data_IF_183276415052
#
_entry.id   IF_183276415052
#
_cell.length_a   1.000
_cell.length_b   1.000
_cell.length_c   1.000
_cell.angle_alpha   90.00
_cell.angle_beta   90.00
_cell.angle_gamma   90.00
#
_symmetry.space_group_name_H-M   'P 1'
#
loop_
_entity.id
_entity.type
_entity.pdbx_description
1 polymer ?
#
# COMPACT_ATOMS: atom_id res chain seq x y z
N UNK A 1 24.98 20.81 37.27
CA UNK A 1 24.83 20.37 35.85
C UNK A 1 24.56 19.22 35.58
N UNK A 2 22.67 19.32 35.51
CA UNK A 2 22.49 17.81 34.87
C UNK A 2 22.12 18.06 33.52
N UNK A 3 22.51 17.37 32.42
CA UNK A 3 22.18 16.82 31.58
C UNK A 3 20.59 16.68 30.80
N UNK A 4 20.17 17.85 29.88
CA UNK A 4 18.83 17.04 29.44
C UNK A 4 19.26 15.61 28.10
N UNK A 5 18.18 14.25 28.79
CA UNK A 5 18.63 13.66 27.53
C UNK A 5 17.23 14.02 26.78
N UNK A 6 17.23 13.22 25.42
CA UNK A 6 16.45 13.02 24.18
C UNK A 6 15.22 13.24 25.17
N UNK A 7 14.26 13.48 24.42
CA UNK A 7 12.91 13.48 25.33
C UNK A 7 11.52 11.95 24.31
N UNK A 8 11.53 11.31 25.59
CA UNK A 8 10.58 10.04 25.46
C UNK A 8 9.64 10.23 26.19
N UNK A 9 8.32 10.55 24.67
CA UNK A 9 7.06 10.50 25.48
C UNK A 9 6.42 9.21 24.92
N UNK A 10 6.16 8.81 26.19
CA UNK A 10 5.88 7.57 26.36
C UNK A 10 4.39 7.74 27.02
N UNK A 11 3.46 7.03 26.43
CA UNK A 11 1.86 6.93 26.83
C UNK A 11 1.25 5.98 26.27
N UNK A 12 0.73 4.68 26.53
CA UNK A 12 -0.01 4.10 27.22
C UNK A 12 -0.42 2.58 27.38
N UNK A 13 0.14 1.63 28.27
CA UNK A 13 -0.59 0.20 27.95
C UNK A 13 -1.84 0.13 27.51
N UNK A 14 -2.05 -0.52 26.62
CA UNK A 14 -3.26 -0.90 25.84
C UNK A 14 -2.70 -2.26 25.14
N UNK A 15 -3.19 -3.25 26.43
CA UNK A 15 -3.00 -5.36 25.63
C UNK A 15 -4.56 -5.06 24.51
N UNK A 16 -4.18 -4.99 23.41
CA UNK A 16 -5.09 -5.06 22.49
C UNK A 16 -4.84 -6.67 22.06
N UNK A 17 -6.18 -7.68 22.64
CA UNK A 17 -6.03 -8.68 22.04
C UNK A 17 -6.64 -8.89 20.80
N UNK A 18 -5.73 -8.89 19.96
CA UNK A 18 -6.49 -9.19 18.49
C UNK A 18 -7.25 -11.13 18.35
N UNK A 19 -8.29 -10.96 18.82
CA UNK A 19 -9.11 -11.75 17.71
C UNK A 19 -8.84 -12.31 16.56
N UNK A 20 -8.18 -13.23 16.22
CA UNK A 20 -8.20 -13.37 14.69
C UNK A 20 -9.26 -13.78 14.20
N UNK A 21 -10.16 -12.47 13.64
CA UNK A 21 -11.59 -13.03 12.62
C UNK A 21 -10.79 -13.09 11.39
N UNK A 22 -10.93 -14.01 10.98
CA UNK A 22 -10.27 -14.72 9.30
C UNK A 22 -10.55 -13.70 8.59
N UNK A 23 -10.13 -12.26 8.06
CA UNK A 23 -10.72 -11.52 7.49
C UNK A 23 -9.74 -11.82 5.67
N UNK A 24 -10.96 -11.87 4.70
CA UNK A 24 -9.95 -12.25 3.74
C UNK A 24 -9.04 -11.49 3.11
N UNK A 25 -7.60 -12.07 2.72
CA UNK A 25 -6.51 -11.83 2.42
C UNK A 25 -6.58 -10.15 1.78
N UNK A 26 -7.46 -10.08 0.93
CA UNK A 26 -7.72 -8.61 0.39
C UNK A 26 -7.57 -7.66 1.03
N UNK A 27 -8.35 -7.36 2.07
CA UNK A 27 -8.53 -6.24 2.94
C UNK A 27 -6.91 -5.93 3.76
N UNK A 28 -6.22 -6.83 3.71
CA UNK A 28 -4.65 -6.59 4.14
C UNK A 28 -3.85 -5.76 3.46
N UNK A 29 -3.93 -5.99 1.99
CA UNK A 29 -3.01 -4.88 0.64
C UNK A 29 -3.46 -3.97 0.74
N UNK A 30 -4.79 -3.45 1.21
CA UNK A 30 -5.67 -1.89 0.82
C UNK A 30 -4.47 -0.99 2.37
N UNK A 31 -4.42 -2.14 3.44
CA UNK A 31 -3.95 -1.37 4.85
C UNK A 31 -2.48 -1.28 5.07
N UNK A 32 -1.61 -2.04 4.37
CA UNK A 32 -0.60 -2.08 3.55
C UNK A 32 0.34 -0.46 3.03
N UNK A 33 -0.50 -0.22 1.99
CA UNK A 33 -0.40 0.79 1.11
C UNK A 33 -0.39 1.96 1.90
N UNK A 34 -1.49 1.76 2.89
CA UNK A 34 -1.90 3.03 3.10
C UNK A 34 -0.93 3.28 4.79
N UNK A 35 -0.02 2.34 5.02
CA UNK A 35 1.02 2.24 6.12
C UNK A 35 2.47 2.62 5.22
N UNK A 36 1.85 2.45 4.25
CA UNK A 36 3.55 2.71 3.52
C UNK A 36 3.88 4.16 3.12
N UNK A 37 2.49 4.68 2.51
CA UNK A 37 2.78 6.24 2.06
C UNK A 37 2.75 6.92 3.38
N UNK A 38 2.51 6.83 3.96
CA UNK A 38 2.19 7.51 5.21
C UNK A 38 3.95 7.72 5.88
N UNK A 39 4.28 5.84 6.14
CA UNK A 39 5.86 5.63 6.45
C UNK A 39 6.87 6.45 5.70
N UNK A 40 6.50 6.37 4.39
CA UNK A 40 7.76 7.06 3.78
C UNK A 40 7.28 8.47 3.86
N UNK A 41 6.61 9.29 3.80
CA UNK A 41 6.21 10.79 3.35
C UNK A 41 6.96 11.26 4.93
N UNK A 42 6.72 10.13 6.22
CA UNK A 42 6.92 10.29 7.36
C UNK A 42 8.74 10.53 7.89
N UNK A 43 9.43 9.51 6.79
CA UNK A 43 10.87 9.30 6.64
C UNK A 43 11.66 10.66 5.79
N UNK A 44 10.55 10.98 4.86
CA UNK A 44 11.45 12.25 3.95
C UNK A 44 11.19 13.48 4.97
N UNK A 45 10.00 13.51 5.82
CA UNK A 45 9.69 14.57 6.91
C UNK A 45 10.90 14.82 7.39
N UNK A 46 11.26 13.33 8.37
CA UNK A 46 12.69 12.94 9.52
C UNK A 46 13.60 13.85 8.86
N UNK A 47 14.41 13.41 7.55
CA UNK A 47 15.13 14.19 6.95
C UNK A 47 15.31 15.59 6.51
N UNK A 48 14.09 15.86 6.58
CA UNK A 48 13.88 17.38 6.58
C UNK A 48 14.58 18.01 7.27
N UNK A 49 13.76 17.44 8.43
CA UNK A 49 13.74 17.83 10.18
C UNK A 49 15.76 18.09 10.71
N UNK A 50 16.17 16.81 10.50
CA UNK A 50 17.66 16.65 10.88
C UNK A 50 18.41 17.15 9.57
N UNK A 51 17.91 17.45 8.77
CA UNK A 51 18.90 19.09 7.83
C UNK A 51 18.83 20.42 8.34
N UNK A 52 17.36 20.87 9.10
CA UNK A 52 17.28 21.49 9.24
C UNK A 52 17.77 21.98 11.12
N UNK A 53 17.47 20.65 11.62
CA UNK A 53 17.08 21.33 12.95
C UNK A 53 18.85 20.62 13.96
N UNK A 54 19.19 19.34 12.85
CA UNK A 54 19.81 18.30 13.69
C UNK A 54 19.41 17.67 14.39
N UNK A 55 20.34 16.39 14.99
CA UNK A 55 19.97 15.54 15.85
C UNK A 55 19.09 14.31 15.23
N UNK A 56 18.53 13.20 16.39
CA UNK A 56 18.02 12.00 15.57
C UNK A 56 16.20 11.78 15.81
N UNK A 57 15.80 11.55 15.09
CA UNK A 57 14.19 11.36 14.73
C UNK A 57 13.73 10.17 15.03
N UNK A 58 12.87 9.48 15.39
CA UNK A 58 11.81 8.25 15.25
C UNK A 58 10.86 8.35 14.69
N UNK A 59 10.19 7.42 13.96
CA UNK A 59 9.04 7.46 12.98
C UNK A 59 8.54 6.35 13.52
N UNK A 60 7.32 6.68 13.80
CA UNK A 60 6.29 5.89 14.74
C UNK A 60 4.56 5.69 13.48
N UNK A 61 4.79 5.03 12.96
CA UNK A 61 3.47 5.03 11.84
C UNK A 61 2.15 3.55 12.74
N UNK A 62 1.47 3.96 12.90
CA UNK A 62 0.45 2.73 13.13
C UNK A 62 -1.16 3.09 12.21
N UNK A 63 -1.27 2.02 11.89
CA UNK A 63 -2.22 1.98 11.09
C UNK A 63 -3.59 2.91 11.36
N UNK A 64 -3.74 2.07 12.81
CA UNK A 64 -4.54 2.97 13.73
C UNK A 64 -4.76 4.74 13.82
N UNK A 65 -3.27 4.94 13.76
CA UNK A 65 -3.05 6.58 13.83
C UNK A 65 -3.80 7.62 12.74
N UNK A 66 -2.94 6.41 11.05
CA UNK A 66 -3.29 6.96 10.28
C UNK A 66 -4.93 6.60 9.90
N UNK A 67 -5.69 5.95 9.81
CA UNK A 67 -7.13 5.61 9.94
C UNK A 67 -7.91 7.24 10.62
N UNK A 68 -7.87 7.28 12.07
CA UNK A 68 -7.84 8.35 12.89
C UNK A 68 -7.73 9.52 12.38
N UNK A 69 -6.65 9.81 12.02
CA UNK A 69 -6.07 11.10 11.25
C UNK A 69 -6.98 11.36 10.30
N UNK A 70 -7.19 10.54 8.89
CA UNK A 70 -7.98 10.72 8.47
C UNK A 70 -9.20 11.28 8.22
N UNK A 71 -9.95 10.11 9.85
CA UNK A 71 -11.57 11.03 9.96
C UNK A 71 -11.46 12.08 10.54
N UNK A 72 -10.30 12.47 11.18
CA UNK A 72 -10.19 13.46 12.13
C UNK A 72 -10.28 15.18 11.20
N UNK A 73 -9.36 14.58 9.99
CA UNK A 73 -8.51 15.68 9.41
C UNK A 73 -9.23 15.73 7.83
N UNK A 74 -9.26 15.14 6.81
CA UNK A 74 -9.82 14.68 5.73
C UNK A 74 -11.58 14.96 5.95
N UNK A 75 -12.12 14.93 6.72
CA UNK A 75 -13.00 15.00 7.56
C UNK A 75 -14.28 13.86 6.82
N UNK A 76 -15.64 13.65 6.99
CA UNK A 76 -16.20 12.57 6.71
C UNK A 76 -17.02 13.17 5.60
N UNK A 77 -17.74 12.24 4.41
CA UNK A 77 -18.36 13.22 3.88
C UNK A 77 -19.87 13.32 4.00
N UNK A 78 -20.82 14.56 3.81
CA UNK A 78 -21.86 14.85 4.09
C UNK A 78 -23.00 13.51 4.13
N UNK A 79 -23.67 13.54 5.17
CA UNK A 79 -24.41 11.98 5.85
C UNK A 79 -25.50 11.94 4.65
N UNK A 80 -25.49 12.96 3.55
CA UNK A 80 -26.71 12.65 2.75
C UNK A 80 -26.02 11.86 1.62
N UNK A 81 -24.66 12.17 1.19
CA UNK A 81 -23.87 11.60 0.22
C UNK A 81 -23.91 9.94 0.74
N UNK A 82 -22.66 9.96 1.82
CA UNK A 82 -22.56 8.57 2.60
C UNK A 82 -23.72 7.76 2.65
N UNK A 83 -24.99 8.16 3.01
CA UNK A 83 -25.86 7.44 2.77
C UNK A 83 -26.28 6.52 1.58
N UNK A 84 -26.21 8.29 0.52
CA UNK A 84 -26.67 7.32 -0.73
C UNK A 84 -25.62 6.71 -1.39
N UNK A 85 -24.25 6.77 -1.10
CA UNK A 85 -23.14 5.46 -1.69
C UNK A 85 -23.31 4.19 -0.90
N UNK A 86 -23.63 4.25 0.41
CA UNK A 86 -23.73 3.10 0.98
C UNK A 86 -25.04 2.77 0.89
N UNK A 87 -26.38 2.90 0.21
CA UNK A 87 -27.26 2.04 -0.23
C UNK A 87 -27.26 1.70 -1.92
N UNK A 88 -26.17 2.53 -2.50
CA UNK A 88 -25.96 1.88 -4.25
C UNK A 88 -24.80 0.91 -3.90
N UNK A 89 -23.65 1.04 -2.86
CA UNK A 89 -22.78 -0.05 -3.77
C UNK A 89 -22.49 -0.69 -2.09
N UNK A 90 -23.68 -1.04 -0.97
CA UNK A 90 -23.46 -2.08 0.21
C UNK A 90 -21.97 -2.00 1.09
N UNK A 91 -22.05 -3.38 1.52
CA UNK A 91 -20.65 -3.21 2.32
C UNK A 91 -19.65 -3.18 1.54
N UNK A 92 -18.36 -2.26 2.26
CA UNK A 92 -17.37 -2.43 1.51
C UNK A 92 -16.27 -3.62 1.57
N UNK A 93 -16.63 -4.52 2.09
CA UNK A 93 -15.52 -5.74 2.12
C UNK A 93 -15.75 -6.84 0.81
N UNK A 94 -17.33 -6.69 0.27
CA UNK A 94 -17.34 -6.94 -1.07
C UNK A 94 -17.07 -5.87 -2.04
N UNK A 95 -16.82 -5.08 -2.01
CA UNK A 95 -17.03 -3.94 -2.96
C UNK A 95 -15.70 -4.66 -4.14
N UNK A 96 -14.18 -4.70 -4.11
CA UNK A 96 -13.61 -4.76 -4.94
C UNK A 96 -14.29 -5.94 -6.62
N UNK A 97 -14.96 -6.41 -6.45
CA UNK A 97 -15.54 -7.49 -7.16
C UNK A 97 -16.36 -6.40 -7.74
N UNK A 98 -17.65 -6.22 -7.07
CA UNK A 98 -18.62 -5.12 -6.99
C UNK A 98 -18.65 -4.03 -8.12
N UNK A 99 -17.12 -2.93 -7.90
CA UNK A 99 -16.63 -1.95 -8.60
C UNK A 99 -15.96 -2.14 -9.41
N UNK A 100 -15.00 -3.05 -9.85
CA UNK A 100 -14.82 -4.20 -10.71
C UNK A 100 -15.63 -4.23 -11.52
N UNK A 101 -16.76 -4.89 -11.56
CA UNK A 101 -17.85 -5.13 -12.03
C UNK A 101 -18.90 -3.70 -12.64
N UNK A 102 -18.91 -2.91 -11.84
CA UNK A 102 -19.82 -1.67 -12.15
C UNK A 102 -18.60 -0.46 -13.28
N UNK A 103 -17.07 -0.85 -13.08
CA UNK A 103 -16.24 0.07 -13.66
C UNK A 103 -16.29 -0.74 -15.25
N UNK A 104 -16.54 -2.09 -14.81
CA UNK A 104 -16.63 -2.53 -16.40
C UNK A 104 -17.84 -2.45 -17.13
N UNK A 105 -18.95 -2.34 -16.33
CA UNK A 105 -20.36 -2.36 -17.13
C UNK A 105 -20.55 -0.97 -17.67
N UNK A 106 -19.73 0.38 -16.95
CA UNK A 106 -20.12 1.88 -17.35
C UNK A 106 -18.79 2.10 -18.27
N UNK A 107 -17.63 1.80 -18.26
CA UNK A 107 -16.57 2.39 -18.23
C UNK A 107 -15.89 1.89 -18.58
N UNK A 108 -15.92 0.04 -19.33
CA UNK A 108 -14.86 -0.86 -20.11
C UNK A 108 -14.12 -0.07 -21.26
N UNK A 109 -14.93 0.48 -21.99
CA UNK A 109 -13.91 1.01 -23.45
C UNK A 109 -13.08 1.90 -22.84
N UNK A 110 -13.22 2.26 -22.02
CA UNK A 110 -11.99 3.45 -21.44
C UNK A 110 -10.74 2.77 -20.60
N UNK A 111 -10.97 1.82 -19.60
CA UNK A 111 -10.65 1.42 -18.55
C UNK A 111 -9.85 0.06 -18.89
N UNK A 112 -10.38 -0.50 -20.07
CA UNK A 112 -9.98 -1.87 -20.13
C UNK A 112 -9.19 -2.38 -21.73
N UNK A 113 -8.57 -1.06 -21.97
CA UNK A 113 -7.89 -1.02 -23.48
C UNK A 113 -7.05 -2.27 -23.11
N UNK A 114 -6.95 -2.94 -23.79
CA UNK A 114 -5.86 -4.31 -24.33
C UNK A 114 -4.31 -3.40 -24.52
N UNK A 115 -4.19 -2.36 -25.19
CA UNK A 115 -3.11 -1.48 -25.25
C UNK A 115 -2.69 -1.29 -23.99
N UNK A 116 -3.68 -0.84 -22.35
CA UNK A 116 -2.70 -0.90 -20.89
C UNK A 116 -2.50 -1.47 -20.45
N UNK A 117 -2.40 -3.01 -20.93
CA UNK A 117 -1.92 -4.13 -20.55
C UNK A 117 -1.34 -5.04 -21.14
N UNK A 118 -0.43 -6.02 -20.17
CA UNK A 118 0.63 -7.08 -20.75
C UNK A 118 0.13 -7.91 -19.86
N UNK A 119 1.06 -9.34 -20.90
CA UNK A 119 0.83 -10.43 -19.73
C UNK A 119 2.35 -10.65 -19.02
N UNK A 120 2.40 -11.03 -18.08
CA UNK A 120 3.44 -11.49 -17.29
C UNK A 120 3.60 -12.82 -17.04
N UNK A 121 4.37 -13.52 -17.14
CA UNK A 121 4.84 -14.96 -16.48
C UNK A 121 5.05 -15.04 -14.88
N UNK A 122 4.38 -15.76 -14.05
CA UNK A 122 4.44 -15.87 -13.04
C UNK A 122 5.28 -17.20 -12.67
N UNK A 123 6.72 -17.41 -12.54
CA UNK A 123 7.74 -18.17 -12.41
C UNK A 123 7.10 -19.60 -11.40
N UNK A 124 6.77 -18.71 -10.15
CA UNK A 124 6.68 -19.99 -9.22
C UNK A 124 5.19 -20.36 -9.45
N UNK A 125 4.18 -19.62 -10.08
CA UNK A 125 2.76 -20.92 -10.63
C UNK A 125 2.97 -21.24 -11.87
N UNK A 126 3.55 -21.13 -12.86
CA UNK A 126 3.63 -21.60 -14.23
C UNK A 126 2.79 -21.03 -15.27
N UNK A 127 2.06 -19.68 -14.44
CA UNK A 127 0.61 -19.03 -14.63
C UNK A 127 1.04 -17.61 -15.50
N UNK A 128 0.40 -17.44 -16.82
CA UNK A 128 0.74 -16.11 -17.16
C UNK A 128 -0.62 -15.20 -16.33
N UNK A 129 -0.08 -13.93 -16.19
CA UNK A 129 -1.14 -12.62 -15.23
C UNK A 129 -1.38 -11.81 -16.61
N UNK A 130 -2.37 -11.15 -16.69
CA UNK A 130 -2.78 -9.98 -16.86
C UNK A 130 -2.43 -8.87 -16.05
N UNK A 131 -1.05 -7.45 -15.98
CA UNK A 131 -0.92 -6.49 -15.36
C UNK A 131 -0.85 -5.36 -16.10
N UNK A 132 -1.32 -4.12 -15.39
CA UNK A 132 -1.15 -2.85 -16.04
C UNK A 132 0.34 -2.49 -16.92
N UNK A 133 0.64 -2.54 -17.91
CA UNK A 133 1.52 -1.93 -18.22
C UNK A 133 2.16 -0.63 -17.72
N UNK A 134 3.27 -0.20 -17.13
CA UNK A 134 4.04 1.01 -16.97
C UNK A 134 3.75 2.68 -17.51
N UNK A 135 3.61 3.15 -17.19
CA UNK A 135 2.86 4.48 -17.92
C UNK A 135 3.91 5.68 -18.01
N UNK A 136 5.34 5.18 -17.60
CA UNK A 136 5.80 5.94 -17.50
C UNK A 136 6.91 5.69 -18.88
N UNK A 137 7.39 6.68 -19.64
CA UNK A 137 8.06 6.68 -20.42
C UNK A 137 9.67 7.75 -20.98
N UNK A 138 10.60 6.83 -20.79
CA UNK A 138 11.71 7.64 -20.80
C UNK A 138 12.15 8.30 -22.30
N UNK A 139 12.56 9.66 -22.59
CA UNK A 139 12.76 9.95 -23.87
C UNK A 139 14.33 8.36 -24.51
N UNK A 140 14.20 8.52 -25.67
CA UNK A 140 15.13 7.49 -26.63
C UNK A 140 15.37 5.72 -25.74
N UNK A 141 14.10 5.84 -25.26
CA UNK A 141 14.32 4.26 -24.74
C UNK A 141 15.45 3.59 -23.77
N UNK A 142 15.80 4.72 -22.94
CA UNK A 142 17.45 4.19 -22.58
C UNK A 142 17.19 3.45 -21.00
N UNK A 143 15.78 3.97 -20.60
CA UNK A 143 15.35 2.82 -19.49
C UNK A 143 13.79 2.47 -19.70
N UNK A 144 14.22 0.50 -20.27
CA UNK A 144 12.53 0.08 -20.03
C UNK A 144 12.34 -0.03 -18.62
N UNK A 145 11.28 -0.10 -18.11
CA UNK A 145 10.41 -0.10 -16.74
C UNK A 145 9.63 -1.53 -16.99
N UNK A 146 9.97 -2.38 -16.12
CA UNK A 146 9.45 -3.58 -16.29
C UNK A 146 9.77 -4.23 -14.81
N UNK A 147 9.50 -5.26 -14.70
CA UNK A 147 9.81 -6.36 -13.52
C UNK A 147 10.38 -7.45 -14.15
N UNK A 148 11.43 -7.92 -13.86
CA UNK A 148 12.05 -9.19 -14.34
C UNK A 148 11.60 -10.07 -13.36
N UNK A 149 11.12 -10.47 -11.87
CA UNK A 149 10.72 -10.95 -11.08
C UNK A 149 8.88 -10.99 -11.23
N UNK A 150 8.60 -12.54 -11.20
CA UNK A 150 7.00 -12.82 -11.30
C UNK A 150 6.42 -12.36 -10.03
N UNK A 151 5.37 -12.11 -10.08
CA UNK A 151 4.43 -12.86 -9.09
C UNK A 151 4.39 -14.09 -8.06
N UNK A 152 4.99 -13.79 -6.41
CA UNK A 152 5.23 -15.07 -6.10
C UNK A 152 4.82 -15.29 -4.74
N UNK A 153 3.83 -15.93 -3.96
CA UNK A 153 3.17 -16.59 -2.85
C UNK A 153 3.93 -16.12 -1.75
N UNK A 154 3.21 -15.39 -0.32
CA UNK A 154 3.67 -15.03 0.57
C UNK A 154 4.45 -16.00 1.45
N UNK A 155 5.68 -15.63 1.59
CA UNK A 155 6.42 -16.82 2.35
C UNK A 155 7.39 -17.54 1.83
N UNK A 156 7.36 -17.88 0.68
CA UNK A 156 8.07 -18.09 -0.55
C UNK A 156 9.59 -18.37 0.04
N UNK A 157 9.97 -16.94 0.26
CA UNK A 157 11.35 -16.79 0.36
C UNK A 157 11.57 -16.85 1.85
N UNK A 158 12.85 -16.82 1.85
CA UNK A 158 13.91 -16.52 2.91
C UNK A 158 13.86 -14.74 3.23
N UNK A 159 13.90 -14.91 4.73
CA UNK A 159 13.68 -13.45 5.33
C UNK A 159 15.26 -12.83 4.93
N UNK A 160 15.75 -12.54 3.75
CA UNK A 160 17.36 -12.25 2.95
C UNK A 160 16.87 -11.66 1.88
N UNK A 161 18.29 -10.33 1.70
CA UNK A 161 18.13 -9.40 0.21
C UNK A 161 18.66 -11.28 -0.07
N UNK A 162 18.85 -11.54 -1.41
CA UNK A 162 19.24 -12.25 -2.71
C UNK A 162 20.68 -10.82 -3.34
N UNK A 163 21.84 -11.45 -3.33
CA UNK A 163 22.88 -11.00 -4.12
C UNK A 163 22.85 -10.28 -5.31
N UNK A 164 21.79 -11.65 -6.10
CA UNK A 164 21.11 -11.22 -7.60
C UNK A 164 19.55 -10.66 -7.33
N UNK A 165 19.59 -9.23 -7.98
CA UNK A 165 18.25 -9.23 -8.02
C UNK A 165 17.35 -9.31 -8.90
N UNK A 166 17.77 -10.48 -9.98
CA UNK A 166 16.92 -11.18 -11.07
C UNK A 166 16.66 -12.42 -9.94
N UNK A 167 17.12 -13.11 -9.01
CA UNK A 167 17.17 -13.95 -8.52
C UNK A 167 15.21 -14.54 -8.14
N UNK A 168 14.74 -15.14 -9.09
CA UNK A 168 13.25 -15.15 -8.90
C UNK A 168 12.65 -15.85 -7.66
N UNK A 169 13.14 -16.35 -6.68
CA UNK A 169 13.41 -17.15 -5.15
C UNK A 169 14.58 -17.06 -4.49
N UNK A 170 13.98 -16.71 -3.25
CA UNK A 170 15.75 -16.34 -2.30
C UNK A 170 15.04 -17.99 -1.29
N UNK A 171 15.90 -18.94 -1.76
CA UNK A 171 16.05 -20.24 -1.48
C UNK A 171 16.75 -20.09 0.22
#
# INVERSE_FOLDING_TARGET
MVGMGPGKVRVVDSKLVMHAVEYPVTMVEQWVLKTQVSGSTAVLQAICEHAEKGGSWGVDVALNYYSQWLVRSCGKYPSDVWSKLWTSTGSLTYMLPQVAKAMYQHNAAALFQPSFFEIREAGEFGKFIRTIKPIAQFPNGEVELRFDIGTRGNGVDKAVWPTDLNTDIVV
#
